data_IF_813768490599
#
_entry.id   IF_813768490599
#
_cell.length_a   1.000
_cell.length_b   1.000
_cell.length_c   1.000
_cell.angle_alpha   90.00
_cell.angle_beta   90.00
_cell.angle_gamma   90.00
#
_symmetry.space_group_name_H-M   'P 1'
#
loop_
_entity.id
_entity.type
_entity.pdbx_description
1 polymer ?
#
# COMPACT_ATOMS: atom_id res chain seq x y z
N UNK A 1 -45.06 -16.71 -17.86
CA UNK A 1 -43.96 -16.83 -19.01
C UNK A 1 -42.41 -17.33 -18.14
N UNK A 2 -41.87 -18.36 -18.15
CA UNK A 2 -40.60 -19.00 -17.59
C UNK A 2 -39.50 -18.33 -18.54
N UNK A 3 -38.60 -17.38 -18.46
CA UNK A 3 -37.49 -17.04 -19.01
C UNK A 3 -36.32 -18.23 -18.31
N UNK A 4 -36.25 -19.11 -19.62
CA UNK A 4 -35.20 -20.19 -19.42
C UNK A 4 -33.68 -19.77 -19.00
N UNK A 5 -33.66 -19.47 -17.44
CA UNK A 5 -32.21 -19.48 -17.55
C UNK A 5 -31.83 -20.75 -17.56
N UNK A 6 -31.61 -21.12 -18.88
CA UNK A 6 -30.97 -22.07 -19.20
C UNK A 6 -29.35 -21.90 -20.02
N UNK A 7 -28.30 -22.49 -19.19
CA UNK A 7 -27.38 -22.48 -19.83
C UNK A 7 -26.13 -21.06 -20.28
N UNK A 8 -25.72 -20.32 -18.95
CA UNK A 8 -25.06 -19.46 -18.68
C UNK A 8 -23.56 -20.09 -18.16
N UNK A 9 -22.88 -21.28 -18.89
CA UNK A 9 -21.71 -21.37 -18.29
C UNK A 9 -20.82 -20.15 -18.44
N UNK A 10 -20.70 -19.19 -17.90
CA UNK A 10 -19.67 -18.34 -17.19
C UNK A 10 -18.84 -18.86 -16.93
N UNK A 11 -17.32 -18.52 -17.11
CA UNK A 11 -15.70 -18.41 -17.05
C UNK A 11 -15.77 -17.59 -16.28
N UNK A 12 -15.62 -17.27 -14.92
CA UNK A 12 -15.18 -16.00 -14.47
C UNK A 12 -13.10 -16.26 -15.00
N UNK A 13 -13.16 -14.72 -15.34
CA UNK A 13 -11.77 -14.85 -15.78
C UNK A 13 -10.91 -13.98 -14.65
N UNK A 14 -10.00 -14.21 -14.91
CA UNK A 14 -9.11 -13.75 -13.74
C UNK A 14 -7.94 -13.15 -14.54
N UNK A 15 -7.29 -11.91 -13.97
CA UNK A 15 -6.01 -11.33 -14.11
C UNK A 15 -4.99 -11.39 -13.27
N UNK A 16 -4.09 -11.36 -13.50
CA UNK A 16 -3.07 -11.61 -12.21
C UNK A 16 -2.04 -10.90 -12.96
N UNK A 17 -1.16 -9.76 -12.37
CA UNK A 17 -0.07 -8.93 -12.92
C UNK A 17 0.32 -8.12 -11.37
N UNK A 18 1.86 -7.99 -11.82
CA UNK A 18 2.82 -7.26 -10.57
C UNK A 18 2.53 -5.79 -11.18
N UNK A 19 2.06 -4.77 -10.53
CA UNK A 19 2.19 -3.30 -10.93
C UNK A 19 3.36 -2.26 -9.82
N UNK A 20 3.49 -1.31 -10.31
CA UNK A 20 4.47 -0.40 -9.75
C UNK A 20 3.31 0.41 -9.44
N UNK A 21 3.30 0.69 -7.98
CA UNK A 21 2.46 1.38 -7.45
C UNK A 21 2.68 2.80 -6.57
N UNK A 22 2.85 4.34 -6.84
CA UNK A 22 2.64 5.08 -5.97
C UNK A 22 2.65 4.89 -4.69
N UNK A 23 3.10 5.00 -3.56
CA UNK A 23 2.43 5.36 -2.10
C UNK A 23 3.67 6.17 -1.32
N UNK A 24 3.32 6.66 -0.28
CA UNK A 24 3.61 7.56 0.91
C UNK A 24 3.61 7.08 2.28
N UNK A 25 4.39 7.05 3.17
CA UNK A 25 4.26 7.21 4.88
C UNK A 25 4.03 8.03 5.28
N UNK A 26 2.85 8.29 6.07
CA UNK A 26 1.92 9.10 6.42
C UNK A 26 2.48 9.23 8.04
N UNK A 27 3.58 9.08 8.88
CA UNK A 27 3.82 8.53 9.61
C UNK A 27 4.63 9.51 10.73
N UNK A 28 4.51 9.39 12.06
CA UNK A 28 5.49 9.77 13.26
C UNK A 28 6.47 9.57 14.01
N UNK A 29 7.80 9.78 14.13
CA UNK A 29 8.33 9.16 14.86
C UNK A 29 8.48 9.74 16.28
N UNK A 30 7.93 9.09 17.53
CA UNK A 30 7.65 9.81 19.09
C UNK A 30 8.46 9.06 19.38
N UNK A 31 9.88 9.83 20.38
CA UNK A 31 10.24 9.70 21.70
C UNK A 31 9.81 9.54 22.88
N UNK A 32 9.90 9.12 23.68
CA UNK A 32 9.23 8.79 24.99
C UNK A 32 10.88 8.29 26.13
N UNK A 33 11.18 9.34 26.68
CA UNK A 33 12.22 8.88 28.19
C UNK A 33 12.52 7.58 28.56
N UNK A 34 12.59 6.37 28.55
CA UNK A 34 12.26 5.51 29.70
C UNK A 34 13.00 6.13 31.02
N UNK A 35 12.09 6.40 31.57
CA UNK A 35 12.72 6.73 33.73
C UNK A 35 12.89 5.79 33.72
N UNK A 36 14.57 6.06 35.19
CA UNK A 36 14.08 5.12 35.83
C UNK A 36 13.69 5.14 36.71
N UNK A 37 12.96 4.26 37.15
CA UNK A 37 11.50 4.29 38.24
C UNK A 37 12.26 5.19 39.32
N UNK A 38 11.36 6.46 39.76
CA UNK A 38 11.52 7.34 40.98
C UNK A 38 11.00 6.30 41.79
N UNK A 39 11.62 5.62 42.75
CA UNK A 39 11.64 4.66 44.15
C UNK A 39 12.57 5.39 44.89
N UNK A 40 11.67 6.18 45.68
CA UNK A 40 11.59 6.25 47.13
C UNK A 40 12.89 7.27 47.90
N UNK A 41 13.26 8.48 47.83
CA UNK A 41 13.95 9.14 49.14
C UNK A 41 13.86 8.63 50.37
N UNK A 42 15.02 7.31 50.43
CA UNK A 42 16.05 7.32 51.69
C UNK A 42 17.06 6.94 51.51
N UNK A 43 17.96 8.06 51.85
CA UNK A 43 19.33 7.90 51.84
C UNK A 43 20.00 6.44 52.15
N UNK A 44 21.54 6.07 51.39
CA UNK A 44 22.59 5.85 51.99
C UNK A 44 23.00 5.14 50.70
N UNK A 45 24.45 5.65 50.61
CA UNK A 45 25.37 5.81 49.72
C UNK A 45 25.69 4.30 49.38
N UNK A 46 26.23 3.72 48.03
CA UNK A 46 26.94 2.86 47.41
C UNK A 46 27.28 3.49 45.86
N UNK A 47 28.28 3.02 45.47
CA UNK A 47 29.16 3.33 44.19
C UNK A 47 28.91 2.31 43.51
N UNK A 48 28.89 2.78 41.89
CA UNK A 48 28.72 1.90 40.94
C UNK A 48 28.36 2.09 39.31
N UNK A 49 27.46 3.74 39.48
CA UNK A 49 26.80 3.64 38.12
C UNK A 49 27.67 4.81 37.46
N UNK A 50 28.06 4.59 36.17
CA UNK A 50 28.95 5.67 35.61
C UNK A 50 28.57 7.20 35.20
N UNK A 51 28.80 8.23 35.88
CA UNK A 51 27.70 9.63 35.88
C UNK A 51 27.72 9.87 33.89
N UNK A 52 26.74 9.46 33.01
CA UNK A 52 27.14 9.81 31.92
C UNK A 52 26.29 8.80 30.55
N UNK A 53 25.60 8.28 30.90
CA UNK A 53 24.50 7.39 30.40
C UNK A 53 23.34 7.80 30.41
N UNK A 54 22.72 9.04 29.17
CA UNK A 54 21.47 9.12 29.21
C UNK A 54 20.69 7.97 28.85
N UNK A 55 19.34 7.96 29.32
CA UNK A 55 18.78 6.93 29.64
C UNK A 55 18.35 6.85 28.23
N UNK A 56 17.72 5.08 27.82
CA UNK A 56 17.45 5.13 26.84
C UNK A 56 15.91 5.83 26.29
N UNK A 57 15.51 5.95 25.23
CA UNK A 57 14.06 6.51 24.59
C UNK A 57 13.83 5.16 23.93
N UNK A 58 12.50 5.03 24.34
CA UNK A 58 11.36 4.56 23.74
C UNK A 58 10.87 5.31 22.90
N UNK A 59 10.78 4.01 21.31
CA UNK A 59 10.61 5.02 20.30
C UNK A 59 8.95 4.08 19.67
N UNK A 60 8.28 5.33 19.63
CA UNK A 60 6.56 4.48 18.81
C UNK A 60 6.43 5.40 17.45
N UNK A 61 6.31 4.51 16.13
CA UNK A 61 6.07 4.69 15.01
C UNK A 61 4.51 4.42 14.95
N UNK A 62 3.77 5.82 14.83
CA UNK A 62 2.64 5.97 14.66
C UNK A 62 2.19 7.02 12.98
N UNK A 63 1.12 6.55 12.71
CA UNK A 63 0.44 6.56 11.21
C UNK A 63 -0.34 5.84 10.39
N UNK A 64 0.39 5.93 8.91
CA UNK A 64 -0.61 5.32 7.90
C UNK A 64 0.56 4.80 6.72
N UNK A 65 0.45 4.00 5.84
CA UNK A 65 1.03 3.86 4.50
C UNK A 65 -0.03 4.05 3.81
N UNK A 66 0.09 5.23 2.80
CA UNK A 66 -1.03 5.88 1.63
C UNK A 66 -0.41 5.53 0.63
N UNK A 67 -1.79 4.76 -0.15
CA UNK A 67 -1.75 4.12 -1.57
C UNK A 67 -2.33 5.35 -2.82
N UNK A 68 -1.64 5.39 -3.81
CA UNK A 68 -2.10 6.30 -4.60
C UNK A 68 -3.28 5.90 -5.26
N UNK A 69 -4.26 5.04 -5.37
CA UNK A 69 -5.31 4.34 -6.01
C UNK A 69 -4.70 3.67 -6.92
N UNK A 70 -6.01 2.60 -7.36
CA UNK A 70 -5.91 2.07 -8.14
C UNK A 70 -7.20 1.40 -9.05
N UNK A 71 -7.07 1.97 -10.21
CA UNK A 71 -8.92 1.77 -10.87
C UNK A 71 -8.36 0.56 -12.01
N UNK A 72 -9.00 0.20 -13.06
CA UNK A 72 -8.58 -0.60 -14.03
C UNK A 72 -10.00 -0.15 -15.05
N UNK A 73 -9.91 -0.20 -16.48
CA UNK A 73 -10.56 0.34 -17.80
C UNK A 73 -10.37 -1.18 -17.98
N UNK A 74 -12.03 -1.94 -18.80
CA UNK A 74 -12.51 -2.83 -19.64
C UNK A 74 -13.11 -2.07 -20.50
N UNK A 75 -12.54 -2.90 -21.74
CA UNK A 75 -12.42 -2.55 -23.50
C UNK A 75 -13.06 -3.89 -23.79
N UNK A 76 -14.61 -3.22 -24.43
CA UNK A 76 -15.43 -4.04 -25.10
C UNK A 76 -15.72 -3.56 -26.88
N UNK A 77 -15.27 -5.49 -27.35
CA UNK A 77 -15.52 -5.22 -28.60
C UNK A 77 -16.81 -4.80 -29.04
N UNK A 78 -17.46 -3.90 -29.59
CA UNK A 78 -19.04 -4.30 -30.04
C UNK A 78 -18.85 -5.33 -31.36
N UNK A 79 -20.51 -5.75 -31.60
CA UNK A 79 -20.55 -6.27 -33.02
C UNK A 79 -20.91 -5.24 -34.00
N UNK A 80 -20.61 -5.15 -35.59
CA UNK A 80 -21.14 -4.18 -36.26
C UNK A 80 -22.13 -4.73 -36.76
N UNK A 81 -23.16 -3.66 -36.15
CA UNK A 81 -24.48 -3.46 -36.48
C UNK A 81 -25.14 -3.57 -37.92
N UNK A 82 -24.20 -3.90 -38.83
CA UNK A 82 -24.55 -3.69 -40.30
C UNK A 82 -23.11 -4.86 -41.12
N UNK A 83 -23.37 -5.65 -41.93
CA UNK A 83 -22.30 -6.41 -42.56
C UNK A 83 -20.87 -5.57 -43.08
N UNK A 84 -21.28 -4.09 -43.24
CA UNK A 84 -20.27 -3.34 -43.75
C UNK A 84 -19.71 -2.16 -42.46
N UNK A 85 -20.15 -2.34 -41.30
CA UNK A 85 -19.59 -1.75 -40.26
C UNK A 85 -18.39 -2.50 -39.09
N UNK A 86 -17.68 -1.23 -39.37
CA UNK A 86 -16.52 -1.58 -38.13
C UNK A 86 -16.85 -1.96 -36.63
N UNK A 87 -16.39 -2.97 -36.60
CA UNK A 87 -16.89 -3.14 -34.62
C UNK A 87 -16.18 -1.78 -34.11
N UNK A 88 -16.82 -1.53 -32.93
CA UNK A 88 -16.18 0.49 -32.16
C UNK A 88 -15.90 -0.82 -30.66
N UNK A 89 -14.86 0.04 -30.48
CA UNK A 89 -14.45 -0.57 -29.08
C UNK A 89 -15.43 0.70 -27.74
N UNK A 90 -15.83 0.22 -26.97
CA UNK A 90 -16.37 0.87 -25.93
C UNK A 90 -15.71 0.29 -24.41
N UNK A 91 -15.41 1.51 -23.64
CA UNK A 91 -14.69 1.52 -22.53
C UNK A 91 -15.52 1.52 -21.48
N UNK A 92 -15.66 1.05 -20.40
CA UNK A 92 -16.37 1.19 -18.83
C UNK A 92 -15.02 1.29 -18.02
N UNK A 93 -14.85 2.24 -16.76
CA UNK A 93 -13.58 2.40 -16.05
C UNK A 93 -14.65 1.90 -14.77
N UNK A 94 -13.27 1.85 -13.94
CA UNK A 94 -14.05 0.78 -12.23
C UNK A 94 -12.60 1.30 -11.21
N UNK A 95 -13.17 1.77 -10.41
CA UNK A 95 -12.26 1.96 -9.02
C UNK A 95 -11.89 0.93 -8.05
N UNK A 96 -10.75 0.23 -8.05
CA UNK A 96 -10.46 -0.89 -7.37
C UNK A 96 -10.15 -0.77 -5.58
N UNK A 97 -9.57 0.86 -5.70
CA UNK A 97 -8.88 1.13 -4.81
C UNK A 97 -9.10 2.76 -4.75
N UNK A 98 -9.75 3.14 -3.55
CA UNK A 98 -9.37 4.80 -3.97
C UNK A 98 -8.22 5.06 -3.80
N UNK A 99 -8.17 6.52 -4.42
CA UNK A 99 -6.48 7.32 -3.88
C UNK A 99 -6.75 7.67 -2.85
N UNK A 100 -5.59 7.73 -2.04
CA UNK A 100 -5.36 8.29 -0.78
C UNK A 100 -6.13 7.35 0.36
N UNK A 101 -6.56 6.21 -0.10
CA UNK A 101 -6.52 5.26 1.39
C UNK A 101 -5.42 5.00 2.11
N UNK A 102 -5.52 4.87 3.43
CA UNK A 102 -4.62 4.92 4.01
C UNK A 102 -4.69 3.29 5.02
N UNK A 103 -3.56 2.69 5.06
CA UNK A 103 -3.24 1.14 5.95
C UNK A 103 -2.44 1.78 7.04
N UNK A 104 -3.66 1.32 7.97
CA UNK A 104 -2.95 2.08 9.66
C UNK A 104 -2.14 1.71 9.94
N UNK A 105 -0.71 2.63 10.81
CA UNK A 105 0.66 1.11 10.70
C UNK A 105 -0.24 1.38 12.97
N UNK A 106 -0.55 0.27 13.51
CA UNK A 106 -0.66 0.32 14.57
C UNK A 106 0.72 1.12 15.38
N UNK A 107 0.38 1.65 16.44
CA UNK A 107 1.61 1.56 17.71
C UNK A 107 2.33 0.87 17.23
N UNK A 108 3.61 1.19 16.61
CA UNK A 108 4.84 0.15 16.87
C UNK A 108 5.68 0.62 17.70
N UNK A 109 6.39 0.11 18.71
CA UNK A 109 7.09 0.50 20.19
C UNK A 109 8.50 -0.30 19.73
N UNK A 110 9.44 0.63 19.70
CA UNK A 110 10.73 -0.17 20.16
C UNK A 110 11.67 0.51 20.97
N UNK A 111 12.68 -0.09 21.73
CA UNK A 111 13.91 0.57 22.42
C UNK A 111 14.98 0.57 22.30
N UNK A 112 15.51 2.06 22.38
CA UNK A 112 16.82 2.31 21.30
C UNK A 112 17.80 2.40 22.89
N UNK A 113 18.93 1.71 22.83
CA UNK A 113 19.90 2.12 23.59
C UNK A 113 20.75 3.30 23.31
N UNK A 114 20.36 4.05 23.17
CA UNK A 114 20.47 5.72 22.84
C UNK A 114 19.48 6.77 23.87
N UNK A 115 20.30 7.71 24.47
CA UNK A 115 19.62 8.85 24.75
C UNK A 115 19.77 9.80 24.55
N UNK A 116 19.14 11.00 25.28
CA UNK A 116 19.32 12.33 24.98
C UNK A 116 18.41 13.05 23.62
N UNK A 117 18.69 14.02 23.15
CA UNK A 117 17.93 14.26 21.49
C UNK A 117 19.01 13.78 20.38
N UNK A 118 19.10 12.52 19.65
CA UNK A 118 19.51 12.20 18.32
C UNK A 118 18.43 12.15 17.35
N UNK A 119 19.33 12.89 16.01
CA UNK A 119 18.68 12.82 14.65
C UNK A 119 18.22 11.72 14.44
N UNK A 120 17.62 11.58 13.58
CA UNK A 120 16.78 10.28 13.07
C UNK A 120 16.86 10.86 11.46
N UNK A 121 16.92 9.72 10.61
CA UNK A 121 17.16 9.17 9.44
C UNK A 121 16.01 8.74 9.01
N UNK A 122 14.99 8.05 7.84
CA UNK A 122 14.33 7.07 7.84
C UNK A 122 14.85 6.56 6.66
N UNK A 123 14.72 5.38 6.13
CA UNK A 123 14.65 4.79 4.49
C UNK A 123 13.33 4.07 5.09
N UNK A 124 12.79 3.86 3.84
CA UNK A 124 11.52 2.78 3.10
C UNK A 124 12.49 1.86 2.36
N UNK A 125 12.04 -0.01 3.01
CA UNK A 125 12.89 -0.79 2.48
C UNK A 125 11.60 -2.08 1.73
N UNK A 126 11.90 -2.68 0.99
CA UNK A 126 10.85 -4.17 0.35
C UNK A 126 11.14 -5.03 1.60
N UNK A 127 10.92 -5.72 1.42
CA UNK A 127 10.60 -7.03 2.72
C UNK A 127 12.14 -7.77 2.59
N UNK A 128 12.95 -7.96 1.31
CA UNK A 128 14.21 -8.19 0.95
C UNK A 128 15.13 -7.30 1.52
N UNK A 129 14.64 -6.00 1.97
CA UNK A 129 15.78 -4.99 2.79
C UNK A 129 16.16 -4.48 1.84
N UNK A 130 15.61 -4.37 0.38
CA UNK A 130 16.45 -3.43 -0.33
C UNK A 130 15.71 -1.97 -0.60
N UNK A 131 16.68 -0.90 -0.79
CA UNK A 131 15.91 0.32 -0.21
C UNK A 131 15.23 0.86 -1.74
N UNK A 132 13.68 1.53 -1.15
CA UNK A 132 13.01 1.81 -1.71
C UNK A 132 12.94 3.65 -1.60
N UNK A 133 13.73 4.52 -1.18
CA UNK A 133 14.18 5.49 -1.16
C UNK A 133 15.73 5.52 -0.19
N UNK A 134 16.10 7.29 -1.05
CA UNK A 134 17.29 7.58 -0.23
C UNK A 134 16.91 7.66 1.59
N UNK A 135 18.03 7.68 2.54
CA UNK A 135 17.73 8.31 3.73
C UNK A 135 17.44 9.59 4.04
N UNK A 136 16.10 10.13 4.37
CA UNK A 136 15.52 10.79 4.66
C UNK A 136 15.62 11.51 6.26
N UNK A 137 16.28 12.86 6.26
CA UNK A 137 16.28 13.56 7.22
C UNK A 137 14.93 13.94 7.98
N UNK A 138 14.99 13.76 9.40
CA UNK A 138 13.10 13.75 9.51
C UNK A 138 13.22 14.51 10.83
N UNK A 139 14.53 14.77 11.60
CA UNK A 139 14.82 15.99 12.73
C UNK A 139 15.37 15.13 13.86
N UNK A 140 14.95 16.33 14.99
CA UNK A 140 15.91 15.49 15.91
C UNK A 140 14.43 15.13 17.53
N UNK A 141 14.77 13.88 17.67
CA UNK A 141 13.79 13.39 18.77
C UNK A 141 13.28 13.87 20.08
N UNK A 142 14.31 14.72 20.41
CA UNK A 142 13.86 15.10 21.99
C UNK A 142 12.88 16.70 21.85
N UNK A 143 13.12 17.00 19.94
CA UNK A 143 11.99 18.40 20.11
C UNK A 143 11.06 18.27 19.75
N UNK A 144 10.34 16.93 19.96
CA UNK A 144 8.73 16.58 20.06
C UNK A 144 8.87 15.76 18.66
N UNK A 145 7.02 15.00 17.94
CA UNK A 145 7.33 13.99 17.00
C UNK A 145 7.66 14.69 15.52
N UNK A 146 8.91 13.61 15.26
CA UNK A 146 9.47 13.95 14.19
C UNK A 146 7.94 13.14 13.13
N UNK A 147 7.61 14.21 11.88
CA UNK A 147 6.44 13.79 11.00
C UNK A 147 7.27 13.58 9.66
N UNK A 148 6.38 12.94 9.03
CA UNK A 148 7.22 12.02 7.42
C UNK A 148 6.53 12.08 6.68
N UNK A 149 6.51 12.21 5.28
CA UNK A 149 5.84 11.36 4.47
C UNK A 149 6.70 11.38 3.01
N UNK A 150 7.91 10.05 2.94
CA UNK A 150 8.69 10.38 2.25
C UNK A 150 7.48 9.47 0.94
N UNK A 151 7.25 10.37 -0.36
CA UNK A 151 7.15 9.23 -1.10
C UNK A 151 7.98 8.43 -1.70
N UNK A 152 7.21 6.93 -1.95
CA UNK A 152 8.55 5.85 -2.75
C UNK A 152 7.07 5.08 -3.90
N UNK A 153 7.52 4.08 -4.70
CA UNK A 153 7.11 3.19 -5.33
C UNK A 153 7.45 1.78 -4.79
N UNK A 154 6.12 0.86 -4.57
CA UNK A 154 6.38 -0.23 -4.37
C UNK A 154 5.52 -1.08 -5.48
N UNK A 155 6.53 -2.33 -5.85
CA UNK A 155 5.47 -3.64 -6.32
C UNK A 155 4.71 -4.18 -5.09
N UNK A 156 3.28 -4.43 -5.95
CA UNK A 156 2.27 -5.12 -5.37
C UNK A 156 1.55 -5.96 -6.12
N UNK A 157 1.39 -7.52 -6.41
CA UNK A 157 0.85 -8.16 -7.17
C UNK A 157 -1.04 -7.73 -6.91
N UNK A 158 -1.51 -7.45 -8.21
CA UNK A 158 -2.81 -7.15 -8.57
C UNK A 158 -3.40 -8.44 -9.15
N UNK A 159 -4.55 -8.90 -8.49
CA UNK A 159 -5.43 -9.97 -9.12
C UNK A 159 -7.13 -9.65 -9.17
N UNK A 160 -7.87 -9.23 -10.02
CA UNK A 160 -9.08 -9.24 -10.26
C UNK A 160 -9.77 -10.15 -11.11
N UNK A 161 -10.65 -10.72 -10.85
CA UNK A 161 -11.67 -11.84 -11.33
C UNK A 161 -13.05 -10.55 -12.04
N UNK A 162 -13.50 -10.96 -12.89
CA UNK A 162 -14.28 -10.61 -13.61
C UNK A 162 -15.39 -11.78 -14.21
N UNK A 163 -16.56 -11.49 -13.19
CA UNK A 163 -17.77 -12.47 -13.96
C UNK A 163 -18.60 -11.65 -13.84
N UNK A 164 -20.24 -12.87 -13.76
CA UNK A 164 -21.59 -11.98 -14.61
C UNK A 164 -21.70 -11.40 -13.03
N UNK A 165 -23.57 -11.13 -13.24
CA UNK A 165 -23.69 -10.62 -11.92
C UNK A 165 -24.20 -11.92 -10.98
N UNK A 166 -23.77 -12.17 -9.87
CA UNK A 166 -24.16 -12.87 -8.92
C UNK A 166 -25.34 -11.93 -8.15
N UNK A 167 -26.09 -13.09 -6.96
CA UNK A 167 -27.41 -12.12 -6.47
C UNK A 167 -27.24 -10.83 -5.25
N UNK A 168 -25.67 -10.72 -4.91
CA UNK A 168 -25.69 -9.45 -4.42
C UNK A 168 -25.23 -8.21 -5.23
N UNK A 169 -24.90 -7.97 -6.61
CA UNK A 169 -25.05 -6.81 -7.58
C UNK A 169 -26.21 -6.11 -7.57
N UNK A 170 -26.26 -4.70 -7.69
CA UNK A 170 -27.66 -4.03 -8.08
C UNK A 170 -27.87 -4.26 -9.61
N UNK A 171 -29.74 -4.66 -8.85
CA UNK A 171 -30.30 -5.20 -10.29
C UNK A 171 -30.11 -5.08 -11.78
N UNK A 172 -29.45 -4.73 -11.94
CA UNK A 172 -29.10 -3.65 -13.14
C UNK A 172 -27.60 -3.72 -14.21
N UNK A 173 -26.51 -4.13 -12.83
CA UNK A 173 -25.59 -4.44 -13.81
C UNK A 173 -25.15 -5.54 -14.72
N UNK A 174 -24.04 -5.44 -15.39
CA UNK A 174 -23.71 -7.09 -16.26
C UNK A 174 -22.77 -7.84 -15.86
N UNK A 175 -22.08 -7.14 -14.98
CA UNK A 175 -20.87 -7.85 -14.79
C UNK A 175 -20.20 -7.35 -13.44
N UNK A 176 -19.71 -7.89 -12.75
CA UNK A 176 -19.23 -7.91 -11.11
C UNK A 176 -17.86 -8.21 -11.25
N UNK A 177 -17.28 -7.07 -10.69
CA UNK A 177 -15.39 -7.20 -10.81
C UNK A 177 -14.73 -6.87 -9.12
N UNK A 178 -14.28 -8.30 -8.79
CA UNK A 178 -13.95 -8.16 -7.14
C UNK A 178 -12.31 -8.56 -8.06
N UNK A 179 -11.21 -8.65 -6.46
CA UNK A 179 -10.19 -9.06 -6.36
C UNK A 179 -9.30 -8.43 -5.45
N UNK A 180 -8.10 -8.53 -5.25
CA UNK A 180 -7.25 -7.78 -4.46
C UNK A 180 -5.97 -7.73 -5.04
N UNK A 181 -5.54 -6.29 -4.03
CA UNK A 181 -4.03 -6.57 -4.24
C UNK A 181 -3.08 -6.94 -2.68
N UNK A 182 -2.02 -7.68 -3.29
CA UNK A 182 -0.71 -8.08 -2.77
C UNK A 182 0.19 -7.54 -2.47
N UNK A 183 0.90 -7.13 -0.98
CA UNK A 183 2.44 -7.16 -1.01
C UNK A 183 3.47 -8.06 -0.55
N UNK A 184 3.97 -8.81 -2.11
CA UNK A 184 4.44 -9.71 -2.13
C UNK A 184 5.49 -10.17 -1.31
N UNK A 185 5.96 -8.96 -1.12
CA UNK A 185 7.26 -8.76 -0.25
C UNK A 185 7.10 -7.72 0.96
N UNK A 186 5.90 -7.40 0.98
CA UNK A 186 5.91 -6.79 2.83
C UNK A 186 6.64 -5.03 2.36
N UNK A 187 6.13 -4.40 3.05
CA UNK A 187 7.36 -3.19 3.75
C UNK A 187 8.39 -2.87 5.15
N UNK A 188 9.17 -2.48 4.99
CA UNK A 188 9.71 -1.97 6.21
C UNK A 188 10.32 -0.41 6.12
N UNK A 189 10.01 0.20 7.40
CA UNK A 189 11.11 1.82 7.49
C UNK A 189 12.24 0.93 8.56
N UNK A 190 13.11 1.63 8.19
CA UNK A 190 14.25 1.46 8.67
C UNK A 190 14.83 3.18 9.29
N UNK A 191 14.88 3.35 10.63
CA UNK A 191 14.86 4.12 11.37
C UNK A 191 17.02 4.23 12.02
N UNK A 192 17.46 5.01 11.71
CA UNK A 192 18.50 5.41 11.47
C UNK A 192 18.78 6.85 13.10
N UNK A 193 20.04 6.26 13.56
CA UNK A 193 19.71 7.43 14.79
C UNK A 193 21.39 7.91 14.59
N UNK A 194 21.50 9.31 14.83
CA UNK A 194 23.22 9.56 15.27
C UNK A 194 22.41 10.59 16.04
N UNK A 195 23.89 10.88 17.23
CA UNK A 195 23.72 11.99 18.15
C UNK A 195 24.59 13.24 17.74
N UNK A 196 25.21 13.14 16.40
CA UNK A 196 25.84 14.48 16.20
C UNK A 196 25.78 14.41 14.56
N UNK A 197 25.23 15.28 13.79
CA UNK A 197 24.98 15.84 12.18
C UNK A 197 26.09 16.17 11.61
N UNK A 198 26.47 16.46 10.61
CA UNK A 198 27.35 17.17 9.66
C UNK A 198 28.28 15.94 9.11
N UNK A 199 28.86 17.10 7.88
CA UNK A 199 29.92 16.40 6.86
C UNK A 199 30.52 15.25 7.28
N UNK A 200 31.50 15.48 8.66
CA UNK A 200 32.64 14.92 9.10
C UNK A 200 31.99 13.84 9.91
N UNK A 201 31.06 12.85 10.24
CA UNK A 201 30.18 12.18 10.90
C UNK A 201 29.62 11.11 9.76
N UNK A 202 29.01 11.72 8.57
CA UNK A 202 28.67 10.68 7.75
C UNK A 202 29.25 9.36 7.40
N UNK A 203 30.83 9.22 7.75
CA UNK A 203 31.63 8.20 7.53
C UNK A 203 31.80 7.35 8.74
N UNK A 204 30.46 7.51 9.97
CA UNK A 204 30.52 6.93 11.16
C UNK A 204 29.98 5.73 11.10
N UNK A 205 29.78 5.01 12.15
CA UNK A 205 28.91 4.01 12.06
C UNK A 205 27.27 4.74 13.02
N UNK A 206 26.20 4.26 12.55
CA UNK A 206 25.28 5.05 13.59
C UNK A 206 25.33 4.43 15.39
N UNK A 207 24.65 5.32 15.83
CA UNK A 207 24.87 5.05 17.19
C UNK A 207 23.79 4.26 17.69
N UNK A 208 22.24 3.75 16.74
CA UNK A 208 21.56 2.97 16.82
C UNK A 208 21.13 2.66 15.30
N UNK A 209 20.09 1.86 14.83
CA UNK A 209 19.20 1.10 13.88
C UNK A 209 18.33 0.56 13.97
N UNK A 210 17.03 0.86 14.22
CA UNK A 210 16.06 0.12 14.15
C UNK A 210 15.00 -0.10 12.51
N UNK A 211 14.44 -1.05 12.47
CA UNK A 211 13.55 -0.80 11.76
C UNK A 211 11.94 -1.56 11.99
N UNK A 212 10.83 -0.82 11.74
CA UNK A 212 9.79 -0.88 11.94
C UNK A 212 9.31 -1.82 10.51
N UNK A 213 8.68 -2.92 10.75
CA UNK A 213 7.76 -3.63 9.70
C UNK A 213 6.51 -2.53 9.68
N UNK A 214 6.35 -2.16 8.32
CA UNK A 214 5.07 -1.01 7.67
C UNK A 214 3.72 -2.25 8.11
N UNK A 215 4.04 -3.46 6.04
CA UNK A 215 3.11 -4.29 6.00
C UNK A 215 4.14 -5.61 5.70
N UNK A 216 3.88 -6.74 6.16
CA UNK A 216 4.02 -7.67 6.44
C UNK A 216 3.71 -8.45 4.86
N UNK A 217 4.89 -9.48 4.50
CA UNK A 217 4.70 -9.95 3.58
C UNK A 217 3.27 -10.93 3.31
N UNK A 218 2.92 -11.06 1.97
CA UNK A 218 1.82 -11.42 1.68
C UNK A 218 0.41 -10.84 2.29
N UNK A 219 0.65 -9.51 3.02
CA UNK A 219 -0.10 -8.67 3.23
C UNK A 219 -1.58 -8.16 1.88
N UNK A 220 -2.76 -8.99 2.43
CA UNK A 220 -3.63 -8.56 1.35
C UNK A 220 -5.11 -7.37 1.40
N UNK A 221 -4.91 -6.55 0.76
CA UNK A 221 -6.49 -5.78 0.14
C UNK A 221 -7.07 -6.00 -0.63
N UNK A 222 -8.65 -6.61 -0.06
CA UNK A 222 -9.26 -7.11 -1.16
C UNK A 222 -10.13 -5.47 -1.51
N UNK A 223 -10.58 -5.66 -2.84
CA UNK A 223 -11.08 -4.73 -3.39
C UNK A 223 -12.84 -4.87 -2.94
N UNK A 224 -13.38 -3.83 -3.21
CA UNK A 224 -14.89 -4.03 -3.33
C UNK A 224 -15.61 -4.23 -4.10
N UNK A 225 -16.32 -4.88 -4.18
CA UNK A 225 -17.32 -5.63 -5.53
C UNK A 225 -17.66 -4.51 -6.16
N UNK A 226 -17.41 -4.06 -7.67
CA UNK A 226 -17.69 -2.80 -8.66
C UNK A 226 -18.36 -3.50 -9.21
N UNK A 227 -19.29 -3.35 -9.22
CA UNK A 227 -20.88 -3.18 -10.60
C UNK A 227 -20.31 -2.73 -11.33
N UNK A 228 -20.43 -3.35 -12.90
CA UNK A 228 -19.57 -2.90 -14.26
C UNK A 228 -21.07 -3.12 -15.02
N UNK A 229 -21.45 -2.04 -16.11
CA UNK A 229 -22.06 -1.80 -17.04
C UNK A 229 -21.56 -1.76 -18.32
N UNK A 230 -21.90 -2.59 -18.67
CA UNK A 230 -21.83 -2.43 -20.51
C UNK A 230 -22.50 -1.30 -21.71
N UNK A 231 -23.74 -1.18 -20.81
CA UNK A 231 -24.79 -0.12 -21.71
C UNK A 231 -25.67 -0.97 -22.69
N UNK A 232 -26.04 -0.48 -23.66
CA UNK A 232 -27.04 -1.29 -24.69
C UNK A 232 -26.31 -1.92 -25.50
N UNK A 233 -25.13 -1.44 -25.89
CA UNK A 233 -23.94 -2.36 -26.69
C UNK A 233 -23.44 -3.36 -26.35
N UNK A 234 -24.28 -4.63 -26.98
CA UNK A 234 -23.53 -6.06 -26.62
C UNK A 234 -22.47 -5.98 -27.23
N UNK A 235 -21.27 -6.16 -26.11
CA UNK A 235 -20.32 -5.97 -26.85
C UNK A 235 -19.47 -7.17 -26.02
N UNK A 236 -18.48 -7.79 -26.58
CA UNK A 236 -17.62 -9.02 -25.91
C UNK A 236 -16.34 -8.21 -25.07
N UNK A 237 -16.04 -8.28 -23.96
CA UNK A 237 -15.33 -8.24 -23.24
C UNK A 237 -13.87 -8.41 -23.86
N UNK A 238 -13.02 -7.91 -23.83
CA UNK A 238 -11.94 -7.82 -24.82
C UNK A 238 -10.72 -7.99 -24.30
N UNK A 239 -10.35 -7.00 -23.39
CA UNK A 239 -9.18 -6.68 -22.48
C UNK A 239 -9.88 -5.83 -21.17
N UNK A 240 -8.29 -5.75 -20.50
CA UNK A 240 -8.58 -4.97 -19.45
C UNK A 240 -7.30 -4.33 -19.16
N UNK A 241 -7.23 -3.34 -18.48
CA UNK A 241 -5.89 -2.18 -18.10
C UNK A 241 -6.29 -1.96 -17.03
N UNK A 242 -5.27 -2.02 -16.04
CA UNK A 242 -4.78 -1.51 -14.91
C UNK A 242 -5.02 0.01 -14.78
N UNK A 243 -5.46 1.01 -14.29
CA UNK A 243 -5.04 2.23 -13.88
C UNK A 243 -4.48 3.18 -12.68
N UNK A 244 -4.11 4.20 -12.35
CA UNK A 244 -3.78 4.51 -11.38
C UNK A 244 -4.34 5.51 -10.67
N UNK A 245 -4.12 6.12 -9.86
CA UNK A 245 -5.07 7.27 -9.15
C UNK A 245 -5.84 8.00 -10.07
N UNK A 246 -4.78 8.53 -10.37
CA UNK A 246 -4.93 9.65 -11.99
C UNK A 246 -6.03 9.56 -13.08
N UNK A 247 -5.78 7.98 -13.19
CA UNK A 247 -6.72 7.18 -13.94
C UNK A 247 -5.55 6.94 -15.56
N UNK A 248 -4.63 6.69 -15.42
CA UNK A 248 -3.45 7.01 -16.49
C UNK A 248 -3.27 4.99 -16.50
N UNK A 249 -3.13 4.74 -17.88
CA UNK A 249 -2.60 3.25 -17.84
C UNK A 249 -1.47 2.99 -16.91
N UNK A 250 -1.60 1.96 -15.84
CA UNK A 250 -0.39 1.16 -15.46
C UNK A 250 -0.31 -0.37 -15.73
N UNK A 251 0.67 -0.43 -16.49
CA UNK A 251 1.45 -1.81 -16.42
C UNK A 251 0.41 -1.72 -18.22
N UNK A 252 0.50 -3.60 -18.39
CA UNK A 252 0.34 -3.80 -20.25
C UNK A 252 -1.38 -4.29 -20.14
N UNK A 253 -2.35 -3.91 -21.41
CA UNK A 253 -3.20 -4.54 -21.56
C UNK A 253 -3.23 -6.20 -21.41
N UNK A 254 -4.52 -6.60 -20.85
CA UNK A 254 -4.21 -7.69 -20.46
C UNK A 254 -5.92 -8.14 -21.74
N UNK A 255 -5.30 -9.39 -22.15
CA UNK A 255 -6.32 -9.80 -23.22
C UNK A 255 -7.50 -11.00 -22.88
N UNK A 256 -7.85 -11.05 -22.52
CA UNK A 256 -9.33 -11.39 -22.14
C UNK A 256 -9.90 -12.94 -23.25
N UNK A 257 -10.24 -14.11 -22.57
CA UNK A 257 -10.90 -14.80 -23.48
C UNK A 257 -12.24 -13.98 -23.88
N UNK A 258 -12.83 -14.49 -25.42
CA UNK A 258 -14.04 -13.78 -25.63
C UNK A 258 -15.30 -14.98 -25.00
N UNK A 259 -15.21 -14.52 -23.93
CA UNK A 259 -16.39 -15.72 -23.14
C UNK A 259 -17.69 -14.52 -22.79
N UNK A 260 -17.77 -13.13 -22.01
CA UNK A 260 -19.43 -12.98 -22.43
C UNK A 260 -19.86 -12.06 -23.35
N UNK A 261 -20.70 -12.93 -23.85
CA UNK A 261 -21.55 -11.88 -24.80
C UNK A 261 -23.02 -11.74 -24.04
N UNK A 262 -22.75 -11.04 -23.81
CA UNK A 262 -24.33 -10.16 -23.30
C UNK A 262 -25.03 -9.96 -24.41
N UNK A 263 -26.06 -10.94 -24.18
CA UNK A 263 -27.31 -10.87 -25.39
C UNK A 263 -28.98 -9.73 -25.54
#
# INVERSE_FOLDING_TARGET
MSVDRAAMAVLSQQVCTTISMPACIRAALIATEIGASNGSSNGAAASGSSPGASPPIQITLRGGLVIGGLGVELIFRSRPKRPSGFPRDVTTKATLLPSGQALEIHDKTTRAKIGGDPAAWIQIRDGEGVPLTDQVYVGRLGRGPCLMDPPFTCLVSAETYVSPVGISAPAEADLTLTGEMTFDRGLSLRVVLRRREGPLWWGRRPDAILDFEIVTAGHMVHFPAQPIWTGESVGTLRSLIFLDGEGDPIGNEHLLKPTVALQ
#
